data_IF_217080859192
#
_entry.id   IF_217080859192
#
_cell.length_a   1.000
_cell.length_b   1.000
_cell.length_c   1.000
_cell.angle_alpha   90.00
_cell.angle_beta   90.00
_cell.angle_gamma   90.00
#
_symmetry.space_group_name_H-M   'P 1'
#
loop_
_entity.id
_entity.type
_entity.pdbx_description
1 polymer ?
#
# COMPACT_ATOMS: atom_id res chain seq x y z
N UNK A 1 -2.20 6.86 -17.64
CA UNK A 1 -1.90 6.04 -18.60
C UNK A 1 -1.15 6.15 -19.23
N UNK A 2 0.52 6.35 -19.15
CA UNK A 2 1.40 6.93 -19.61
C UNK A 2 2.44 5.94 -19.85
N UNK A 3 2.74 5.72 -21.70
CA UNK A 3 3.74 5.23 -22.15
C UNK A 3 5.06 5.27 -21.53
N UNK A 4 5.47 4.60 -20.82
CA UNK A 4 7.24 4.81 -20.23
C UNK A 4 7.92 3.54 -21.50
N UNK A 5 8.69 3.87 -22.18
CA UNK A 5 9.14 3.13 -23.21
C UNK A 5 9.14 1.47 -23.96
N UNK A 6 9.61 0.84 -23.15
CA UNK A 6 8.78 -0.66 -24.08
C UNK A 6 8.06 -1.48 -22.96
N UNK A 7 7.91 -0.84 -21.60
CA UNK A 7 7.67 -1.80 -20.58
C UNK A 7 5.82 -1.18 -20.58
N UNK A 8 5.00 -2.74 -19.82
CA UNK A 8 3.67 -2.17 -19.45
C UNK A 8 4.06 -1.64 -17.82
N UNK A 9 2.94 -0.16 -18.05
CA UNK A 9 2.41 0.28 -17.01
C UNK A 9 1.66 -0.67 -15.72
N UNK A 10 2.00 -1.07 -14.06
CA UNK A 10 1.36 -1.24 -13.88
C UNK A 10 0.61 -0.93 -13.59
N UNK A 11 -1.27 -0.96 -13.25
CA UNK A 11 -1.84 0.09 -12.85
C UNK A 11 -2.40 -0.15 -11.11
N UNK A 12 -1.55 0.69 -10.02
CA UNK A 12 -1.64 -0.19 -8.68
C UNK A 12 -2.89 1.20 -8.25
N UNK A 13 -3.40 0.69 -7.40
CA UNK A 13 -3.96 1.22 -6.52
C UNK A 13 -4.72 0.98 -5.22
N UNK A 14 -4.92 2.71 -4.74
CA UNK A 14 -4.96 2.52 -3.06
C UNK A 14 -6.18 1.29 -2.65
N UNK A 15 -6.15 0.45 -1.80
CA UNK A 15 -7.29 -0.20 -1.85
C UNK A 15 -7.74 -0.55 -0.20
N UNK A 16 -8.82 0.39 0.11
CA UNK A 16 -9.33 0.61 1.80
C UNK A 16 -8.96 -0.81 2.66
N UNK A 17 -8.63 -0.60 3.77
CA UNK A 17 -8.37 -2.09 4.89
C UNK A 17 -8.38 -1.00 6.16
N UNK A 18 -8.44 -2.10 7.16
CA UNK A 18 -7.92 -1.86 8.39
C UNK A 18 -7.56 -2.82 9.18
N UNK A 19 -7.61 -3.14 10.59
CA UNK A 19 -7.32 -3.71 11.69
C UNK A 19 -6.12 -4.95 11.34
N UNK A 20 -5.17 -4.78 10.93
CA UNK A 20 -4.44 -5.26 9.91
C UNK A 20 -4.56 -6.27 9.09
N UNK A 21 -5.78 -6.20 8.63
CA UNK A 21 -6.22 -7.18 7.35
C UNK A 21 -5.34 -6.30 5.86
N UNK A 22 -4.71 -7.34 5.80
CA UNK A 22 -4.13 -6.91 4.00
C UNK A 22 -5.16 -7.68 3.00
N UNK A 23 -5.77 -6.84 1.76
CA UNK A 23 -5.66 -7.22 0.40
C UNK A 23 -4.78 -7.75 -0.07
N UNK A 24 -5.85 -8.78 -1.25
CA UNK A 24 -5.12 -9.50 -1.94
C UNK A 24 -4.55 -8.56 -3.16
N UNK A 25 -3.31 -9.01 -3.91
CA UNK A 25 -2.53 -8.39 -4.75
C UNK A 25 -2.16 -7.29 -4.20
N UNK A 26 -1.80 -7.18 -2.77
CA UNK A 26 -0.66 -6.19 -1.71
C UNK A 26 0.76 -6.11 -2.92
N UNK A 27 1.47 -5.32 -2.46
CA UNK A 27 2.69 -5.51 -2.72
C UNK A 27 3.58 -5.20 -1.11
N UNK A 28 4.40 -6.88 -0.52
CA UNK A 28 5.02 -7.05 0.29
C UNK A 28 6.71 -6.46 -0.10
N UNK A 29 7.24 -5.85 0.64
CA UNK A 29 8.15 -5.23 0.44
C UNK A 29 9.25 -5.63 1.45
N UNK A 30 8.92 -7.22 1.61
CA UNK A 30 9.54 -8.11 2.65
C UNK A 30 9.33 -7.71 3.95
N UNK A 31 9.43 -9.31 4.74
CA UNK A 31 9.18 -9.28 6.18
C UNK A 31 7.19 -9.10 6.35
N UNK A 32 6.42 -9.35 5.54
CA UNK A 32 5.23 -9.14 5.84
C UNK A 32 5.29 -7.94 6.38
N UNK A 33 5.74 -7.09 5.07
CA UNK A 33 5.60 -5.63 5.60
C UNK A 33 5.15 -4.51 4.33
N UNK A 34 4.08 -3.91 4.43
CA UNK A 34 3.15 -3.91 3.00
C UNK A 34 2.92 -1.88 2.90
N UNK A 35 3.00 -1.34 1.91
CA UNK A 35 3.12 -0.14 1.45
C UNK A 35 1.61 0.27 1.75
N UNK A 36 2.05 1.22 2.91
CA UNK A 36 0.16 1.74 3.19
C UNK A 36 -0.25 3.13 2.86
N UNK A 37 -1.04 3.83 3.37
CA UNK A 37 -1.00 5.09 3.70
C UNK A 37 -2.67 5.36 4.32
N UNK A 38 -2.26 6.25 5.33
CA UNK A 38 -3.57 6.84 6.04
C UNK A 38 -4.01 8.58 6.53
N UNK A 39 -5.31 8.56 6.39
CA UNK A 39 -5.92 9.93 6.23
C UNK A 39 -5.34 10.63 8.38
N UNK A 40 -4.44 11.65 7.70
CA UNK A 40 -3.99 11.98 9.19
C UNK A 40 -3.50 13.83 8.89
N UNK A 41 -4.37 14.84 9.77
CA UNK A 41 -3.90 16.29 9.44
C UNK A 41 -4.57 16.33 7.97
N UNK A 42 -5.63 15.79 7.29
CA UNK A 42 -6.31 16.34 6.03
C UNK A 42 -5.64 15.88 5.08
N UNK A 43 -4.49 14.88 5.30
CA UNK A 43 -3.75 14.19 4.02
C UNK A 43 -3.96 12.85 4.19
N UNK A 44 -3.15 12.44 2.89
CA UNK A 44 -3.53 11.08 2.88
C UNK A 44 -1.72 10.86 3.09
N UNK A 45 -1.24 10.66 3.99
CA UNK A 45 0.05 10.30 4.47
C UNK A 45 0.77 8.83 4.23
N UNK A 46 1.66 8.41 3.72
CA UNK A 46 2.62 7.17 3.19
C UNK A 46 2.63 6.60 4.33
N UNK A 47 3.17 5.25 4.92
CA UNK A 47 3.69 4.20 5.47
C UNK A 47 3.71 3.21 5.20
N UNK A 48 3.51 2.40 6.43
CA UNK A 48 3.69 0.88 6.57
C UNK A 48 2.85 -0.28 7.41
N UNK A 49 2.28 -0.97 6.70
CA UNK A 49 1.72 -2.01 7.29
C UNK A 49 2.13 -3.40 7.56
N UNK A 50 2.38 -3.07 8.91
CA UNK A 50 2.65 -4.58 9.59
C UNK A 50 1.47 -5.54 10.26
N UNK A 51 1.02 -6.76 9.44
CA UNK A 51 -0.14 -7.31 9.89
C UNK A 51 -0.73 -7.47 11.70
N UNK A 52 0.76 -8.05 12.40
CA UNK A 52 0.38 -8.58 13.38
C UNK A 52 0.55 -7.09 14.68
N UNK A 53 1.04 -5.87 14.15
CA UNK A 53 0.45 -4.79 14.66
C UNK A 53 -1.13 -4.27 15.25
N UNK A 54 -1.86 -4.98 14.12
CA UNK A 54 -2.80 -4.40 13.73
C UNK A 54 -3.67 -3.15 13.49
N UNK A 55 -2.52 -2.67 12.79
CA UNK A 55 -2.59 -0.96 12.49
C UNK A 55 -1.50 -0.57 11.37
N UNK A 56 -1.40 0.72 10.32
CA UNK A 56 -0.54 0.87 9.53
C UNK A 56 0.19 2.03 10.69
N UNK A 57 1.60 2.46 10.43
CA UNK A 57 2.64 3.29 11.28
C UNK A 57 2.77 4.21 9.68
N UNK A 58 2.69 5.63 10.30
CA UNK A 58 2.95 6.91 9.16
C UNK A 58 3.57 7.90 10.21
N UNK A 59 4.24 8.33 9.33
CA UNK A 59 5.40 9.48 9.96
C UNK A 59 4.78 10.78 10.10
N UNK A 60 4.25 11.61 11.62
CA UNK A 60 4.28 12.81 10.75
C UNK A 60 4.80 13.57 12.38
N UNK A 61 4.84 15.03 12.45
CA UNK A 61 5.63 15.76 13.37
C UNK A 61 7.01 15.11 14.04
N UNK A 62 7.59 14.11 13.53
CA UNK A 62 8.72 12.94 14.02
C UNK A 62 8.15 12.16 14.63
N UNK A 63 7.33 12.16 14.98
CA UNK A 63 6.85 10.47 15.76
C UNK A 63 5.99 9.91 14.67
N UNK A 64 6.10 8.04 15.26
CA UNK A 64 5.40 7.28 14.18
C UNK A 64 4.21 7.19 15.00
N UNK A 65 3.02 7.45 14.03
CA UNK A 65 1.52 7.67 14.75
C UNK A 65 1.11 5.85 13.95
N UNK A 66 0.54 5.29 14.77
CA UNK A 66 -0.37 4.26 14.56
C UNK A 66 -1.96 4.58 14.18
N UNK A 67 -2.40 3.82 12.75
CA UNK A 67 -3.84 4.41 12.43
C UNK A 67 -4.46 3.13 12.11
N UNK A 68 -5.42 2.54 12.28
CA UNK A 68 -6.49 1.57 12.13
C UNK A 68 -7.16 1.36 10.92
N UNK A 69 -7.54 2.56 10.37
CA UNK A 69 -7.61 2.69 8.90
C UNK A 69 -6.80 2.95 8.07
N UNK A 70 -6.76 2.54 6.95
CA UNK A 70 -5.70 2.78 5.87
C UNK A 70 -6.17 1.92 4.92
N UNK A 71 -5.19 2.22 3.55
CA UNK A 71 -5.26 2.26 2.47
C UNK A 71 -4.13 1.43 1.90
N UNK A 72 -3.90 0.19 1.48
CA UNK A 72 -2.52 -0.61 1.38
C UNK A 72 -2.47 -0.62 -0.74
N UNK A 73 -1.23 -0.39 -0.60
CA UNK A 73 -1.28 -0.02 -2.36
C UNK A 73 -1.40 -1.35 -3.11
N UNK A 74 -1.79 -1.75 -3.67
CA UNK A 74 -2.11 -3.07 -4.66
C UNK A 74 -1.51 -3.22 -5.74
N UNK A 75 -1.87 -4.09 -6.59
CA UNK A 75 -1.47 -4.42 -8.04
C UNK A 75 -3.00 -4.91 -8.15
N UNK A 76 -3.50 -3.82 -9.35
CA UNK A 76 -4.94 -4.39 -9.75
C UNK A 76 -5.11 -4.18 -11.24
N UNK A 77 -4.15 -3.82 -12.09
CA UNK A 77 -4.04 -4.11 -13.28
C UNK A 77 -4.30 -6.06 -13.28
N UNK A 78 -5.31 -6.01 -14.57
CA UNK A 78 -5.08 -7.31 -14.98
C UNK A 78 -4.07 -8.10 -15.84
N UNK A 79 -4.04 -9.22 -15.21
CA UNK A 79 -3.04 -10.24 -15.31
C UNK A 79 -2.44 -10.20 -17.00
N UNK A 80 -1.65 -9.90 -17.52
CA UNK A 80 -1.50 -10.16 -18.67
C UNK A 80 -0.78 -11.29 -19.43
N UNK A 81 0.04 -11.61 -17.79
CA UNK A 81 0.91 -13.57 -17.84
C UNK A 81 2.26 -12.79 -18.20
N UNK A 82 2.75 -11.42 -18.53
CA UNK A 82 4.12 -10.96 -18.65
C UNK A 82 4.85 -9.80 -18.42
N UNK A 83 3.60 -9.71 -17.17
CA UNK A 83 4.85 -8.91 -15.79
C UNK A 83 5.15 -9.72 -14.70
N UNK A 84 6.26 -8.98 -14.23
CA UNK A 84 7.57 -9.67 -13.00
C UNK A 84 6.83 -10.86 -12.70
N UNK A 85 7.39 -11.69 -12.51
CA UNK A 85 7.32 -12.96 -11.68
C UNK A 85 8.48 -13.23 -10.45
#
# INVERSE_FOLDING_TARGET
MAKCGSGLQMTLSWVPSYNGIVPQDDIDIGRNIFVARAMHAEEFIPGKLTPAAGQTYIPYAGVENGVPQYQVLCVTAVNCGKCYK
#
